data_IF_819118015695
#
_entry.id   IF_819118015695
#
_cell.length_a   1.000
_cell.length_b   1.000
_cell.length_c   1.000
_cell.angle_alpha   90.00
_cell.angle_beta   90.00
_cell.angle_gamma   90.00
#
_symmetry.space_group_name_H-M   'P 1'
#
loop_
_entity.id
_entity.type
_entity.pdbx_description
1 polymer ?
#
# COMPACT_ATOMS: atom_id res chain seq x y z
N UNK A 1 14.87 -18.09 16.67
CA UNK A 1 14.02 -17.26 15.95
C UNK A 1 12.88 -18.24 14.97
N UNK A 2 11.41 -17.57 15.23
CA UNK A 2 10.17 -18.42 14.92
C UNK A 2 10.40 -18.59 13.69
N UNK A 3 9.91 -20.26 13.06
CA UNK A 3 9.97 -19.69 11.71
C UNK A 3 8.53 -19.78 11.47
N UNK A 4 8.13 -18.84 10.20
CA UNK A 4 6.79 -18.60 9.14
C UNK A 4 6.57 -20.19 9.44
N UNK A 5 4.72 -20.06 9.66
CA UNK A 5 4.22 -21.54 8.71
C UNK A 5 4.18 -21.31 7.24
N UNK A 6 4.27 -22.29 7.14
CA UNK A 6 4.16 -22.41 5.56
C UNK A 6 2.93 -21.13 4.21
N UNK A 7 2.21 -21.17 4.92
CA UNK A 7 0.83 -20.37 4.23
C UNK A 7 0.79 -18.93 4.57
N UNK A 8 1.91 -18.23 5.46
CA UNK A 8 2.07 -17.50 6.12
C UNK A 8 2.68 -16.66 5.21
N UNK A 9 2.33 -15.19 4.88
CA UNK A 9 3.19 -14.04 4.57
C UNK A 9 3.11 -13.11 5.17
N UNK A 10 4.16 -12.10 4.80
CA UNK A 10 4.71 -10.43 5.84
C UNK A 10 4.02 -9.67 4.43
N UNK A 11 2.66 -9.11 5.16
CA UNK A 11 2.10 -8.13 4.62
C UNK A 11 2.92 -6.60 4.80
N UNK A 12 3.76 -5.77 3.65
CA UNK A 12 4.13 -4.36 3.97
C UNK A 12 3.01 -4.12 3.85
N UNK A 13 2.93 -2.97 4.68
CA UNK A 13 2.18 -1.85 4.56
C UNK A 13 2.93 -0.22 4.68
N UNK A 14 2.93 0.57 3.07
CA UNK A 14 3.67 1.45 2.75
C UNK A 14 2.93 2.65 2.72
N UNK A 15 3.05 3.87 3.62
CA UNK A 15 2.22 5.22 3.54
C UNK A 15 3.43 6.16 3.06
N UNK A 16 2.89 6.67 1.82
CA UNK A 16 3.59 7.58 1.05
C UNK A 16 2.52 8.74 1.53
N UNK A 17 3.96 9.67 2.18
CA UNK A 17 2.80 11.28 1.98
C UNK A 17 3.78 12.23 1.48
N UNK A 18 2.92 12.98 0.85
CA UNK A 18 3.42 14.02 0.41
C UNK A 18 2.80 14.51 -0.87
N UNK A 19 2.79 15.36 -1.98
CA UNK A 19 2.23 15.90 -3.04
C UNK A 19 1.76 14.57 -4.14
N UNK A 20 0.93 13.46 -3.65
CA UNK A 20 0.30 12.37 -4.83
C UNK A 20 -0.12 12.04 -4.89
N UNK A 21 -1.54 12.53 -4.38
CA UNK A 21 -2.78 12.65 -4.63
C UNK A 21 -3.21 13.89 -5.65
N UNK A 22 -3.78 13.51 -7.27
CA UNK A 22 -4.72 14.36 -7.79
C UNK A 22 -3.41 13.86 -9.16
N UNK A 23 -2.75 13.35 -9.05
CA UNK A 23 -1.44 13.48 -9.91
C UNK A 23 -0.90 12.13 -10.61
N UNK A 24 -1.66 11.12 -10.75
CA UNK A 24 -1.85 9.62 -11.33
C UNK A 24 -0.99 8.69 -10.68
N UNK A 25 -0.88 9.34 -9.55
CA UNK A 25 0.23 8.82 -8.19
C UNK A 25 -0.16 6.70 -8.47
N UNK A 26 -1.40 6.84 -8.00
CA UNK A 26 -2.39 5.35 -7.98
C UNK A 26 -2.15 4.15 -9.18
N UNK A 27 -2.22 5.21 -10.53
CA UNK A 27 -1.79 4.50 -11.99
C UNK A 27 -0.28 3.83 -12.08
N UNK A 28 0.59 4.71 -11.28
CA UNK A 28 2.24 4.72 -11.26
C UNK A 28 2.28 3.41 -10.50
N UNK A 29 1.39 4.09 -9.45
CA UNK A 29 2.18 2.96 -8.49
C UNK A 29 1.44 1.01 -8.92
N UNK A 30 0.54 0.90 -9.67
CA UNK A 30 -0.06 -0.44 -10.06
C UNK A 30 0.84 -0.84 -11.28
N UNK A 31 1.41 0.12 -12.17
CA UNK A 31 2.31 -0.04 -12.82
C UNK A 31 3.45 -0.48 -12.78
N UNK A 32 4.06 0.27 -11.63
CA UNK A 32 5.18 -0.99 -11.04
C UNK A 32 4.80 -1.95 -10.90
N UNK A 33 3.83 -2.46 -10.04
CA UNK A 33 3.69 -3.43 -8.93
C UNK A 33 3.19 -4.63 -9.73
N UNK A 34 2.68 -4.30 -11.06
CA UNK A 34 2.19 -5.26 -12.59
C UNK A 34 3.83 -5.56 -13.07
N UNK A 35 4.52 -4.62 -12.95
CA UNK A 35 6.07 -5.09 -13.47
C UNK A 35 6.54 -6.21 -12.78
N UNK A 36 6.64 -5.85 -12.06
CA UNK A 36 7.48 -6.35 -10.46
C UNK A 36 6.44 -7.79 -10.29
N UNK A 37 5.47 -7.98 -10.69
CA UNK A 37 4.70 -8.95 -10.47
C UNK A 37 4.43 -9.14 -8.37
N UNK A 38 4.04 -8.09 -8.46
CA UNK A 38 3.62 -7.76 -6.93
C UNK A 38 2.24 -7.92 -6.59
N UNK A 39 1.81 -8.55 -6.05
CA UNK A 39 0.12 -8.86 -5.28
C UNK A 39 -0.17 -7.81 -4.07
N UNK A 40 -1.19 -6.99 -4.51
CA UNK A 40 -1.42 -6.25 -2.89
C UNK A 40 -2.49 -4.87 -3.75
N UNK A 41 -2.94 -3.77 -2.84
CA UNK A 41 -3.68 -2.89 -3.19
C UNK A 41 -3.18 -1.80 -3.01
N UNK A 42 -3.61 -0.47 -3.65
CA UNK A 42 -2.97 1.07 -3.38
C UNK A 42 -4.21 1.77 -3.44
N UNK A 43 -4.43 2.94 -2.55
CA UNK A 43 -5.51 3.40 -2.21
C UNK A 43 -5.36 5.06 -1.87
N UNK A 44 -6.01 5.85 -1.84
CA UNK A 44 -5.91 7.04 -1.16
C UNK A 44 -6.10 7.50 0.23
N UNK A 45 -5.77 8.02 1.14
CA UNK A 45 -5.89 8.81 2.02
C UNK A 45 -5.95 10.23 2.33
N UNK A 46 -5.89 10.45 3.59
CA UNK A 46 -6.39 11.89 3.91
C UNK A 46 -5.11 12.20 3.68
N UNK A 47 -3.87 11.49 4.39
CA UNK A 47 -1.88 12.45 3.90
C UNK A 47 -1.55 11.69 3.05
N UNK A 48 -2.19 10.57 2.16
CA UNK A 48 -1.34 10.47 1.18
C UNK A 48 -1.91 9.33 0.79
N UNK A 49 -1.04 8.07 0.20
CA UNK A 49 -1.09 7.05 -0.59
C UNK A 49 -0.99 5.77 0.22
N UNK A 50 -2.11 5.02 0.20
CA UNK A 50 -1.41 3.57 1.38
C UNK A 50 -1.49 2.52 0.10
N UNK A 51 -0.16 1.70 0.30
CA UNK A 51 -0.06 0.63 -0.17
C UNK A 51 0.12 -0.29 0.76
N UNK A 52 -0.51 -1.73 0.17
CA UNK A 52 -0.19 -3.01 0.97
C UNK A 52 0.03 -4.02 0.03
N UNK A 53 1.41 -4.70 0.60
CA UNK A 53 1.57 -5.56 -0.82
C UNK A 53 2.01 -7.16 -0.13
N UNK A 54 2.15 -8.75 -0.54
CA UNK A 54 3.03 -8.90 -0.19
C UNK A 54 4.40 -9.42 -0.73
N UNK A 55 5.23 -8.69 -0.44
CA UNK A 55 7.00 -8.62 -0.78
C UNK A 55 7.55 -9.21 0.15
N UNK A 56 8.53 -10.03 -1.00
CA UNK A 56 9.91 -10.68 0.33
C UNK A 56 10.46 -9.27 0.94
N UNK A 57 11.64 -9.34 1.14
CA UNK A 57 12.39 -7.56 1.83
C UNK A 57 12.92 -6.80 0.13
N UNK A 58 13.24 -8.08 -0.20
CA UNK A 58 14.41 -7.56 -1.53
C UNK A 58 13.62 -6.92 -2.17
N UNK A 59 12.32 -7.35 -2.92
CA UNK A 59 10.97 -6.69 -3.45
C UNK A 59 10.71 -5.37 -2.65
N UNK A 60 10.40 -5.79 -1.47
CA UNK A 60 10.37 -4.14 -0.78
C UNK A 60 11.32 -3.25 -1.18
N UNK A 61 12.29 -3.62 -0.89
CA UNK A 61 13.54 -2.58 -0.92
C UNK A 61 13.52 -1.96 -2.83
N UNK A 62 13.68 -2.56 -3.67
CA UNK A 62 13.44 -2.79 -4.91
C UNK A 62 12.26 -1.94 -5.57
N UNK A 63 11.16 -1.93 -4.72
CA UNK A 63 9.80 -1.38 -5.11
C UNK A 63 10.00 0.01 -4.61
N UNK A 64 10.38 0.10 -2.93
CA UNK A 64 10.45 1.55 -2.87
C UNK A 64 11.45 2.37 -3.48
N UNK A 65 12.65 1.94 -4.02
CA UNK A 65 13.63 2.60 -4.90
C UNK A 65 12.63 2.99 -6.17
N UNK A 66 12.01 2.37 -6.71
CA UNK A 66 11.24 2.74 -7.83
C UNK A 66 10.61 3.47 -7.87
N UNK A 67 9.69 3.58 -7.09
CA UNK A 67 9.02 4.86 -6.46
C UNK A 67 9.33 6.06 -6.45
N UNK A 68 10.96 5.75 -5.62
CA UNK A 68 11.28 7.35 -5.57
C UNK A 68 11.99 7.69 -6.42
N UNK A 69 12.34 7.27 -6.84
CA UNK A 69 13.22 7.15 -8.66
C UNK A 69 12.09 7.26 -9.65
N UNK A 70 11.21 7.31 -10.09
CA UNK A 70 10.19 6.73 -11.27
C UNK A 70 8.63 7.59 -11.00
N UNK A 71 8.39 7.90 -9.85
CA UNK A 71 7.27 9.02 -9.44
C UNK A 71 7.32 10.24 -10.48
N UNK A 72 5.77 10.11 -10.80
CA UNK A 72 5.63 11.30 -11.72
C UNK A 72 6.27 12.69 -11.46
N UNK A 73 6.45 13.26 -12.22
CA UNK A 73 7.32 14.83 -12.30
C UNK A 73 6.71 15.50 -11.55
N UNK A 74 5.22 15.99 -11.20
CA UNK A 74 4.39 16.68 -9.86
C UNK A 74 4.11 16.29 -9.01
N UNK A 75 4.53 15.25 -8.85
CA UNK A 75 4.87 14.40 -7.41
C UNK A 75 5.88 14.76 -6.76
N UNK A 76 5.66 15.20 -5.01
CA UNK A 76 6.42 14.86 -4.41
C UNK A 76 6.49 14.15 -2.91
N UNK A 77 7.05 13.36 -2.65
CA UNK A 77 6.85 12.47 -1.47
C UNK A 77 8.28 13.12 -0.67
N UNK A 78 7.41 13.30 0.42
CA UNK A 78 7.76 14.17 1.54
C UNK A 78 8.36 12.73 2.31
N UNK A 79 7.74 11.27 2.71
CA UNK A 79 7.91 10.44 3.14
C UNK A 79 7.49 9.15 3.38
N UNK A 80 8.07 8.18 3.56
CA UNK A 80 7.50 6.72 3.11
C UNK A 80 8.11 6.41 4.39
N UNK A 81 6.73 5.75 4.85
CA UNK A 81 6.87 4.98 6.44
C UNK A 81 6.38 3.39 6.14
N UNK A 82 6.82 2.76 6.70
CA UNK A 82 6.52 0.77 5.95
C UNK A 82 6.46 0.13 7.88
N UNK A 83 5.56 -0.43 7.51
CA UNK A 83 5.04 -1.11 8.64
C UNK A 83 4.60 -2.72 8.37
N UNK A 84 5.02 -3.90 8.84
CA UNK A 84 4.35 -4.84 8.69
C UNK A 84 3.32 -5.73 9.58
N UNK A 85 2.72 -6.72 8.90
CA UNK A 85 2.10 -7.66 9.86
C UNK A 85 2.05 -8.94 8.68
N UNK A 86 1.66 -9.91 10.19
CA UNK A 86 2.02 -11.34 9.09
C UNK A 86 0.36 -11.74 9.20
N UNK A 87 -0.24 -12.59 7.65
CA UNK A 87 -1.10 -13.24 7.90
C UNK A 87 -1.33 -14.46 7.47
N UNK A 88 -2.44 -15.49 7.28
CA UNK A 88 -2.27 -16.31 7.75
C UNK A 88 -1.93 -16.99 6.01
N UNK A 89 -2.61 -16.18 4.58
CA UNK A 89 -1.99 -16.69 3.81
C UNK A 89 -2.24 -14.83 3.35
N UNK A 90 -1.84 -15.21 2.04
CA UNK A 90 -1.75 -14.20 1.20
C UNK A 90 -3.18 -13.89 0.28
N UNK A 91 -3.37 -12.87 1.15
CA UNK A 91 -5.37 -12.04 0.79
C UNK A 91 -5.54 -11.69 -0.50
N UNK A 92 -4.26 -11.03 -1.57
CA UNK A 92 -3.90 -10.69 -2.96
C UNK A 92 -4.04 -11.43 -4.11
N UNK A 93 -5.10 -11.38 -5.20
CA UNK A 93 -4.81 -12.48 -6.24
C UNK A 93 -4.11 -11.32 -7.45
N UNK A 94 -3.54 -10.09 -7.36
CA UNK A 94 -3.17 -9.92 -8.37
C UNK A 94 -3.06 -8.34 -7.18
N UNK A 95 -2.61 -6.76 -8.61
CA UNK A 95 -2.26 -5.64 -7.80
C UNK A 95 -3.22 -5.00 -8.13
N UNK A 96 -4.53 -4.07 -7.26
CA UNK A 96 -5.65 -3.13 -7.76
C UNK A 96 -5.55 -2.07 -6.96
N UNK A 97 -6.46 -0.97 -7.76
CA UNK A 97 -6.07 0.34 -7.35
C UNK A 97 -7.58 0.10 -6.17
N UNK A 98 -7.54 0.47 -5.40
CA UNK A 98 -9.24 0.31 -4.55
C UNK A 98 -9.67 1.90 -4.28
N UNK A 99 -11.34 1.90 -4.03
CA UNK A 99 -11.29 3.58 -3.87
C UNK A 99 -10.64 3.92 -2.40
N UNK A 100 -11.20 5.67 -2.80
CA UNK A 100 -10.25 6.52 -1.49
C UNK A 100 -10.71 5.87 -0.30
N UNK A 101 -10.29 6.33 1.01
CA UNK A 101 -10.76 6.25 2.28
C UNK A 101 -9.78 6.88 2.75
N UNK A 102 -10.68 7.59 4.17
CA UNK A 102 -10.38 8.09 5.27
C UNK A 102 -9.50 7.07 6.24
N UNK A 103 -8.79 7.70 7.49
CA UNK A 103 -8.42 6.85 8.18
C UNK A 103 -9.57 6.07 9.21
N UNK A 104 -11.06 6.97 9.46
CA UNK A 104 -11.71 6.22 9.98
C UNK A 104 -12.52 5.65 9.49
N UNK A 105 -12.60 5.67 7.99
CA UNK A 105 -13.05 4.07 7.19
C UNK A 105 -12.27 2.61 7.50
N UNK A 106 -11.05 2.70 8.31
CA UNK A 106 -10.35 1.88 8.54
C UNK A 106 -10.47 1.47 9.99
N UNK A 107 -10.61 2.27 10.67
CA UNK A 107 -10.48 1.78 12.60
C UNK A 107 -11.71 1.45 12.51
N UNK A 108 -12.55 1.13 12.29
CA UNK A 108 -13.65 0.38 13.02
C UNK A 108 -14.74 0.04 12.03
N UNK A 109 -14.47 -0.14 12.39
CA UNK A 109 -14.79 -0.25 11.96
C UNK A 109 -15.64 -0.47 12.58
N UNK A 110 -16.13 0.20 12.74
CA UNK A 110 -16.98 0.16 13.32
C UNK A 110 -17.87 0.82 13.36
N UNK A 111 -17.83 1.10 13.25
CA UNK A 111 -18.38 1.65 13.48
C UNK A 111 -19.32 1.97 13.06
N UNK A 112 -19.86 2.10 12.86
CA UNK A 112 -20.13 3.02 12.97
C UNK A 112 -20.45 3.22 12.86
N UNK A 113 -20.68 3.63 12.63
CA UNK A 113 -20.86 4.26 12.29
C UNK A 113 -21.04 5.01 11.70
N UNK A 114 -21.41 4.83 12.04
CA UNK A 114 -21.28 4.83 11.49
C UNK A 114 -21.73 5.50 11.32
N UNK A 115 -21.51 5.32 10.85
CA UNK A 115 -21.67 6.38 10.21
C UNK A 115 -21.36 6.79 9.66
N UNK A 116 -20.89 6.29 10.13
CA UNK A 116 -20.30 6.91 9.99
C UNK A 116 -20.09 6.74 9.32
N UNK A 117 -19.91 6.59 8.81
CA UNK A 117 -19.79 7.01 8.31
C UNK A 117 -19.80 7.70 7.98
N UNK A 118 -19.07 7.68 8.14
CA UNK A 118 -19.13 8.17 7.41
C UNK A 118 -19.27 8.04 7.19
#
# INVERSE_FOLDING_TARGET
MKKMKEEEVVISVLTIQGLVQGVGFRPFIYRIASEMNICGEVDNRNNGVCIRTALTPVQRELFIERIRREHPKVASIHRITVSERIEVRNPYMGFRITPSRSESDEGTQVAPDIAVGP
#
